data_IF_707200809584
#
_entry.id   IF_707200809584
#
_cell.length_a   1.000
_cell.length_b   1.000
_cell.length_c   1.000
_cell.angle_alpha   90.00
_cell.angle_beta   90.00
_cell.angle_gamma   90.00
#
_symmetry.space_group_name_H-M   'P 1'
#
loop_
_entity.id
_entity.type
_entity.pdbx_description
1 polymer ?
#
# COMPACT_ATOMS: atom_id res chain seq x y z
N UNK A 1 26.42 5.52 3.05
CA UNK A 1 27.00 5.47 1.93
C UNK A 1 26.87 4.17 0.70
N UNK A 2 26.68 2.92 1.17
CA UNK A 2 26.17 1.22 0.26
C UNK A 2 24.86 1.96 -0.12
N UNK A 3 23.97 2.68 0.71
CA UNK A 3 22.56 3.10 0.15
C UNK A 3 22.69 3.70 -1.74
N UNK A 4 24.00 4.76 -1.19
CA UNK A 4 24.07 5.75 -2.79
C UNK A 4 24.85 4.99 -3.68
N UNK A 5 25.56 3.54 -3.58
CA UNK A 5 26.12 3.09 -4.79
C UNK A 5 25.22 1.71 -5.05
N UNK A 6 24.12 1.62 -4.42
CA UNK A 6 23.02 0.63 -5.05
C UNK A 6 22.07 1.30 -5.72
N UNK A 7 21.55 2.80 -5.42
CA UNK A 7 20.74 3.56 -6.11
C UNK A 7 21.67 3.73 -7.49
N UNK A 8 23.13 4.35 -7.40
CA UNK A 8 23.54 4.59 -8.55
C UNK A 8 23.56 3.02 -9.66
N UNK A 9 23.84 2.02 -8.88
CA UNK A 9 23.70 1.00 -10.01
C UNK A 9 21.66 0.53 -10.95
N UNK A 10 20.91 1.06 -9.74
CA UNK A 10 19.73 1.40 -10.23
C UNK A 10 19.42 2.61 -11.22
N UNK A 11 20.20 3.36 -11.25
CA UNK A 11 19.70 4.28 -11.87
C UNK A 11 18.92 5.89 -11.33
N UNK A 12 18.63 5.38 -10.09
CA UNK A 12 17.83 5.88 -9.35
C UNK A 12 18.77 7.41 -8.40
N UNK A 13 19.68 7.49 -8.81
CA UNK A 13 19.89 9.27 -8.22
C UNK A 13 19.90 10.20 -9.35
N UNK A 14 19.44 11.25 -8.81
CA UNK A 14 19.45 12.77 -9.87
C UNK A 14 20.81 13.06 -10.08
N UNK A 15 20.76 13.48 -11.32
CA UNK A 15 22.01 14.22 -11.76
C UNK A 15 23.47 15.22 -10.97
N UNK A 16 22.48 15.63 -9.88
CA UNK A 16 23.95 16.13 -9.33
C UNK A 16 24.76 15.63 -7.95
N UNK A 17 23.87 14.51 -7.45
CA UNK A 17 24.19 13.43 -6.40
C UNK A 17 24.87 12.13 -7.33
N UNK A 18 24.86 12.11 -8.64
CA UNK A 18 25.70 11.34 -10.02
C UNK A 18 26.85 12.00 -9.80
N UNK A 19 26.55 12.94 -10.43
CA UNK A 19 27.90 13.57 -10.47
C UNK A 19 29.01 14.07 -9.43
N UNK A 20 28.23 13.88 -8.31
CA UNK A 20 29.36 14.36 -6.78
C UNK A 20 29.73 12.76 -6.39
N UNK A 21 29.24 11.72 -7.10
CA UNK A 21 29.63 10.67 -6.73
C UNK A 21 30.86 9.81 -7.61
N UNK A 22 30.39 9.79 -8.78
CA UNK A 22 31.40 9.66 -10.00
C UNK A 22 33.15 10.31 -9.44
N UNK A 23 32.42 11.81 -8.92
CA UNK A 23 34.06 12.35 -8.71
C UNK A 23 34.98 11.87 -7.41
N UNK A 24 34.10 10.67 -6.80
CA UNK A 24 34.24 10.14 -5.57
C UNK A 24 34.69 8.75 -6.11
N UNK A 25 34.44 8.07 -6.62
CA UNK A 25 34.36 6.78 -7.22
C UNK A 25 36.21 7.28 -8.09
N UNK A 26 35.85 7.94 -8.84
CA UNK A 26 37.38 8.50 -9.50
C UNK A 26 38.81 8.80 -8.17
N UNK A 27 38.38 9.21 -7.69
CA UNK A 27 39.72 9.57 -6.06
C UNK A 27 39.97 8.15 -5.41
N UNK A 28 38.70 7.75 -4.55
CA UNK A 28 38.66 6.24 -3.82
C UNK A 28 38.66 5.01 -4.88
N UNK A 29 39.34 4.37 -4.56
CA UNK A 29 39.79 2.94 -5.37
C UNK A 29 39.23 2.46 -4.23
N UNK A 30 38.99 1.96 -3.51
CA UNK A 30 38.40 1.39 -2.18
C UNK A 30 36.67 1.40 -2.39
N UNK A 31 36.31 2.78 -2.56
CA UNK A 31 34.72 2.72 -3.35
C UNK A 31 34.15 2.61 -4.18
N UNK A 32 35.15 2.12 -5.59
CA UNK A 32 35.33 1.64 -6.57
C UNK A 32 35.30 -0.14 -6.64
N UNK A 33 36.05 -0.35 -5.71
CA UNK A 33 35.91 -1.80 -5.32
C UNK A 33 34.77 -2.33 -4.57
N UNK A 34 34.15 -1.81 -3.82
CA UNK A 34 32.49 -1.83 -3.05
C UNK A 34 31.53 -1.67 -4.26
N UNK A 35 31.81 -1.16 -5.50
CA UNK A 35 30.50 -1.21 -6.13
C UNK A 35 30.82 -2.12 -7.40
N UNK A 36 31.84 -2.45 -7.83
CA UNK A 36 32.18 -3.92 -8.24
C UNK A 36 31.46 -4.97 -7.23
N UNK A 37 31.57 -5.34 -5.99
CA UNK A 37 31.42 -6.47 -5.43
C UNK A 37 29.55 -6.21 -5.27
N UNK A 38 28.89 -5.15 -4.87
CA UNK A 38 27.23 -4.83 -4.98
C UNK A 38 27.09 -5.57 -6.99
N UNK A 39 27.61 -4.79 -7.58
CA UNK A 39 27.29 -4.97 -8.74
C UNK A 39 27.41 -6.62 -9.59
N UNK A 40 28.56 -7.45 -8.63
CA UNK A 40 28.77 -9.22 -8.99
C UNK A 40 27.64 -9.70 -8.40
N UNK A 41 27.13 -8.94 -7.10
CA UNK A 41 26.38 -9.99 -6.23
C UNK A 41 24.62 -9.41 -7.06
N UNK A 42 24.49 -8.19 -7.81
CA UNK A 42 23.03 -8.24 -8.21
C UNK A 42 23.07 -9.01 -9.81
N UNK A 43 24.34 -9.29 -10.06
CA UNK A 43 24.01 -10.00 -11.79
C UNK A 43 24.49 -11.35 -10.93
N UNK A 44 24.58 -11.86 -10.31
CA UNK A 44 24.48 -13.14 -9.47
C UNK A 44 23.21 -13.45 -9.40
N UNK A 45 21.85 -13.04 -9.28
CA UNK A 45 20.58 -13.22 -8.84
C UNK A 45 19.62 -13.88 -9.96
N UNK A 46 20.31 -13.82 -11.15
CA UNK A 46 19.89 -13.62 -13.29
C UNK A 46 19.90 -14.27 -13.24
N UNK A 47 19.88 -15.91 -13.29
CA UNK A 47 19.54 -17.06 -13.51
C UNK A 47 19.37 -18.19 -13.00
N UNK A 48 17.88 -18.38 -12.96
CA UNK A 48 16.88 -19.20 -12.55
C UNK A 48 16.42 -19.60 -13.57
N UNK A 49 16.62 -21.05 -13.84
CA UNK A 49 16.18 -21.87 -14.73
C UNK A 49 17.02 -23.31 -14.40
N UNK A 50 15.98 -24.13 -13.77
CA UNK A 50 15.03 -25.57 -13.53
C UNK A 50 16.48 -26.57 -13.16
N UNK A 51 15.77 -27.49 -12.42
CA UNK A 51 16.86 -28.61 -11.55
C UNK A 51 17.14 -29.47 -12.77
N UNK A 52 18.23 -30.10 -11.98
CA UNK A 52 19.38 -30.97 -11.61
C UNK A 52 20.54 -31.38 -10.67
N UNK A 53 20.23 -32.52 -9.77
CA UNK A 53 21.15 -32.57 -9.14
C UNK A 53 22.45 -32.84 -9.72
N UNK A 54 23.75 -32.53 -8.87
CA UNK A 54 24.86 -33.43 -8.47
C UNK A 54 25.78 -31.94 -9.34
N UNK A 55 26.43 -31.62 -8.03
CA UNK A 55 27.58 -30.53 -8.25
C UNK A 55 28.99 -31.29 -8.36
N UNK A 56 29.37 -31.41 -10.02
CA UNK A 56 30.76 -31.80 -10.25
C UNK A 56 31.20 -30.57 -10.37
N UNK A 57 31.65 -29.44 -9.43
CA UNK A 57 32.52 -28.81 -9.54
C UNK A 57 33.26 -28.30 -8.24
N UNK A 58 32.88 -28.72 -7.23
CA UNK A 58 34.00 -28.54 -6.33
C UNK A 58 35.64 -28.81 -6.31
N UNK A 59 36.16 -29.55 -7.61
CA UNK A 59 37.21 -30.00 -8.17
C UNK A 59 38.52 -29.81 -8.90
N UNK A 60 38.18 -28.15 -9.03
CA UNK A 60 38.97 -26.99 -9.92
C UNK A 60 39.65 -26.13 -9.53
N UNK A 61 39.86 -26.41 -8.62
CA UNK A 61 40.98 -25.16 -7.67
C UNK A 61 41.98 -25.69 -6.96
N UNK A 62 41.69 -26.84 -6.61
CA UNK A 62 42.74 -27.61 -5.86
C UNK A 62 44.08 -28.34 -6.28
N UNK A 63 44.71 -27.28 -7.76
CA UNK A 63 45.39 -27.25 -8.64
C UNK A 63 46.01 -25.85 -8.65
N UNK A 64 47.71 -25.95 -7.80
CA UNK A 64 48.39 -24.71 -8.48
C UNK A 64 48.03 -23.70 -7.00
N UNK A 65 48.91 -24.21 -5.61
CA UNK A 65 49.12 -23.43 -4.42
C UNK A 65 49.17 -24.08 -3.41
N UNK A 66 50.72 -25.40 -3.20
CA UNK A 66 51.21 -25.58 -2.40
C UNK A 66 51.03 -24.85 -0.99
N UNK A 67 50.90 -25.52 -0.01
CA UNK A 67 50.67 -24.93 1.46
C UNK A 67 52.20 -25.07 1.79
N UNK A 68 52.97 -23.57 1.87
CA UNK A 68 54.18 -23.64 2.24
C UNK A 68 54.62 -24.59 3.62
N UNK A 69 55.65 -25.77 3.69
CA UNK A 69 56.46 -26.90 4.44
C UNK A 69 56.22 -25.71 5.72
N UNK A 70 55.93 -26.25 6.74
CA UNK A 70 56.36 -25.58 8.30
C UNK A 70 55.64 -24.35 8.40
N UNK A 71 53.96 -23.91 7.66
CA UNK A 71 53.42 -23.01 8.32
C UNK A 71 52.89 -23.41 9.34
N UNK A 72 52.79 -24.34 9.39
CA UNK A 72 51.99 -25.03 11.26
C UNK A 72 52.58 -24.64 12.28
N UNK A 73 53.88 -25.18 12.14
CA UNK A 73 54.59 -24.78 13.58
C UNK A 73 55.11 -23.49 13.45
N UNK A 74 54.95 -22.84 12.20
CA UNK A 74 54.94 -21.27 12.56
C UNK A 74 54.03 -20.54 12.76
N UNK A 75 52.65 -20.95 12.77
CA UNK A 75 51.37 -20.56 13.12
C UNK A 75 51.48 -20.57 14.66
N UNK A 76 51.95 -22.16 14.89
CA UNK A 76 51.76 -22.58 16.32
C UNK A 76 52.89 -21.81 17.46
N UNK A 77 54.21 -21.57 16.87
CA UNK A 77 54.61 -20.69 17.74
C UNK A 77 54.61 -19.59 17.97
N UNK A 78 53.80 -18.81 16.79
CA UNK A 78 53.28 -17.30 16.76
C UNK A 78 52.21 -17.16 18.32
N UNK A 79 51.39 -18.33 17.61
CA UNK A 79 50.12 -18.09 19.00
C UNK A 79 51.09 -18.40 20.12
N UNK A 80 51.58 -19.48 20.63
CA UNK A 80 52.61 -19.73 21.99
C UNK A 80 53.08 -18.53 22.21
N UNK A 81 53.50 -17.54 21.67
CA UNK A 81 54.07 -16.50 22.14
C UNK A 81 53.38 -15.47 22.56
N UNK A 82 52.05 -15.09 21.43
CA UNK A 82 51.50 -14.49 21.60
C UNK A 82 50.50 -14.55 23.16
N UNK A 83 49.94 -15.76 22.99
CA UNK A 83 49.23 -16.68 24.31
C UNK A 83 50.16 -15.67 25.68
N UNK A 84 51.45 -16.02 25.82
CA UNK A 84 52.32 -15.73 27.07
C UNK A 84 52.31 -14.33 27.27
N UNK A 85 51.89 -13.52 26.27
CA UNK A 85 52.38 -12.15 26.58
C UNK A 85 50.91 -11.42 27.43
N UNK A 86 49.81 -12.52 28.63
CA UNK A 86 48.55 -12.06 28.83
C UNK A 86 49.31 -11.86 30.40
N UNK A 87 50.50 -12.64 30.76
CA UNK A 87 50.74 -12.33 32.08
C UNK A 87 51.51 -11.29 32.33
N UNK A 88 50.48 -10.01 32.12
CA UNK A 88 51.03 -8.86 32.86
C UNK A 88 50.45 -7.95 32.73
N UNK A 89 49.45 -7.63 33.56
CA UNK A 89 48.39 -6.34 33.71
C UNK A 89 48.41 -6.25 34.80
N UNK A 90 48.53 -6.32 36.29
CA UNK A 90 48.28 -5.86 37.54
C UNK A 90 47.38 -4.68 37.48
N UNK A 91 46.51 -3.77 36.30
CA UNK A 91 45.99 -2.83 36.96
C UNK A 91 45.14 -3.26 37.77
N UNK A 92 45.26 -2.13 38.91
CA UNK A 92 43.84 -2.58 39.46
C UNK A 92 42.29 -2.03 39.32
N UNK A 93 41.91 -3.32 38.78
CA UNK A 93 40.92 -3.15 38.49
C UNK A 93 39.95 -2.91 39.75
N UNK A 94 39.46 -1.51 39.64
CA UNK A 94 38.35 -1.46 40.32
C UNK A 94 37.53 -2.46 40.17
N UNK A 95 37.42 -3.19 40.53
CA UNK A 95 36.14 -4.52 40.37
C UNK A 95 35.39 -3.56 41.05
N UNK A 96 34.00 -3.45 40.86
CA UNK A 96 33.25 -3.08 41.24
C UNK A 96 32.07 -4.05 41.94
N UNK A 97 32.32 -4.56 43.23
CA UNK A 97 32.12 -5.15 43.23
C UNK A 97 30.38 -5.40 43.29
N UNK A 98 29.85 -6.22 42.25
CA UNK A 98 28.47 -5.69 41.91
C UNK A 98 27.68 -6.38 43.08
N UNK A 99 27.18 -5.96 43.82
CA UNK A 99 26.44 -6.99 44.98
C UNK A 99 24.87 -7.64 44.64
N UNK A 100 24.46 -8.61 45.19
CA UNK A 100 23.42 -9.07 44.65
C UNK A 100 22.11 -8.45 45.18
N UNK A 101 22.36 -7.52 45.79
CA UNK A 101 21.43 -6.38 46.28
C UNK A 101 20.99 -5.01 45.32
N UNK A 102 22.25 -5.04 44.29
CA UNK A 102 22.16 -3.99 42.91
C UNK A 102 21.73 -4.58 42.02
N UNK A 103 21.56 -5.98 42.13
CA UNK A 103 20.89 -6.79 40.72
C UNK A 103 19.41 -6.71 40.75
N UNK A 104 19.28 -6.78 42.21
CA UNK A 104 17.75 -7.09 42.52
C UNK A 104 16.93 -5.46 42.57
N UNK A 105 17.46 -4.70 43.19
CA UNK A 105 16.84 -3.02 43.14
C UNK A 105 17.41 -2.59 41.97
N UNK A 106 18.01 -3.30 40.32
CA UNK A 106 17.75 -3.13 39.16
C UNK A 106 16.75 -3.50 38.73
N UNK A 107 17.00 -4.89 38.88
CA UNK A 107 15.35 -5.78 38.00
C UNK A 107 14.02 -5.17 38.42
N UNK A 108 14.09 -4.94 40.33
CA UNK A 108 12.97 -4.20 40.46
C UNK A 108 12.31 -3.17 39.64
N UNK A 109 13.36 -2.46 39.82
CA UNK A 109 13.04 -0.96 38.76
C UNK A 109 12.34 -1.78 37.52
N UNK A 110 13.58 -1.79 36.76
CA UNK A 110 12.75 -2.60 35.35
C UNK A 110 11.53 -3.07 35.31
N UNK A 111 11.15 -3.54 36.68
CA UNK A 111 9.91 -4.59 36.39
C UNK A 111 8.90 -3.75 36.82
N UNK A 112 8.98 -2.69 37.54
CA UNK A 112 8.15 -1.50 37.76
C UNK A 112 7.81 -0.77 36.86
N UNK A 113 8.92 -0.40 36.15
CA UNK A 113 8.68 0.25 34.55
C UNK A 113 8.28 -0.40 33.73
N UNK A 114 8.77 -1.71 33.52
CA UNK A 114 8.25 -2.78 32.13
C UNK A 114 6.57 -2.98 32.43
N UNK A 115 5.92 -3.00 33.94
CA UNK A 115 4.84 -3.45 34.41
C UNK A 115 3.90 -2.15 33.81
N UNK A 116 4.10 -0.81 33.82
CA UNK A 116 3.37 0.59 33.47
C UNK A 116 3.52 0.48 32.25
N UNK A 117 4.35 -0.12 31.02
CA UNK A 117 4.60 0.20 29.77
C UNK A 117 3.98 -1.02 28.96
N UNK A 118 4.13 -2.39 29.56
CA UNK A 118 2.63 -3.16 28.97
C UNK A 118 1.97 -3.11 28.43
N UNK A 119 1.01 -2.24 29.73
CA UNK A 119 -0.40 -2.45 29.11
C UNK A 119 -0.90 -0.89 28.35
N UNK A 120 0.07 -0.58 27.67
CA UNK A 120 -0.27 0.99 26.71
C UNK A 120 0.05 0.39 25.05
N UNK A 121 0.87 -0.28 25.18
CA UNK A 121 1.34 -0.86 24.16
C UNK A 121 0.10 -1.44 22.81
N UNK A 122 -0.78 -2.02 23.37
CA UNK A 122 -1.99 -2.82 22.87
C UNK A 122 -2.59 -1.31 21.81
N UNK A 123 -2.46 -0.50 22.63
CA UNK A 123 -3.99 0.69 22.43
C UNK A 123 -2.49 1.17 21.07
N UNK A 124 -1.50 1.68 21.26
CA UNK A 124 -0.75 2.16 20.36
C UNK A 124 -0.79 1.51 19.46
N UNK A 125 -0.32 0.04 19.20
CA UNK A 125 -0.52 -0.64 18.35
C UNK A 125 -1.93 -0.62 17.48
N UNK A 126 -2.84 -0.67 18.04
CA UNK A 126 -4.27 -0.50 17.76
C UNK A 126 -4.41 1.24 16.56
N UNK A 127 -3.88 2.01 18.00
CA UNK A 127 -3.93 3.31 16.93
C UNK A 127 -2.81 3.14 15.78
N UNK A 128 -1.88 2.74 15.39
CA UNK A 128 -0.86 2.49 14.60
C UNK A 128 -1.58 1.96 13.75
N UNK A 129 -1.96 0.95 13.65
CA UNK A 129 -2.48 0.03 12.74
C UNK A 129 -4.09 1.01 11.84
N UNK A 130 -5.08 1.53 12.74
CA UNK A 130 -5.96 2.46 12.05
C UNK A 130 -5.21 3.73 10.99
N UNK A 131 -4.27 4.49 11.60
CA UNK A 131 -3.50 5.27 11.07
C UNK A 131 -3.37 4.88 9.55
N UNK A 132 -2.83 3.33 9.41
CA UNK A 132 -2.35 3.17 7.95
C UNK A 132 -3.54 2.67 7.27
N UNK A 133 -4.39 2.37 7.79
CA UNK A 133 -5.78 2.01 7.30
C UNK A 133 -6.82 2.96 6.98
N UNK A 134 -6.14 4.16 7.44
CA UNK A 134 -6.71 6.13 6.83
C UNK A 134 -6.42 6.14 6.01
N UNK A 135 -4.81 5.90 6.11
CA UNK A 135 -3.79 6.15 4.91
C UNK A 135 -3.86 5.74 3.43
N UNK A 136 -4.64 4.47 3.82
CA UNK A 136 -4.51 3.58 3.06
C UNK A 136 -6.18 4.37 1.76
N UNK A 137 -6.94 4.48 2.97
CA UNK A 137 -8.08 5.00 2.37
C UNK A 137 -8.16 6.67 1.40
N UNK A 138 -6.78 7.39 1.96
CA UNK A 138 -6.61 8.69 1.43
C UNK A 138 -6.00 8.34 0.18
N UNK A 139 -5.51 7.35 -0.45
CA UNK A 139 -4.33 7.02 -1.51
C UNK A 139 -5.50 6.64 -2.39
N UNK A 140 -6.59 5.76 -2.03
CA UNK A 140 -7.48 5.26 -2.84
C UNK A 140 -8.75 6.43 -3.29
N UNK A 141 -8.61 7.19 -2.16
CA UNK A 141 -9.43 8.36 -2.67
C UNK A 141 -8.89 9.53 -3.24
N UNK A 142 -7.69 9.89 -3.32
CA UNK A 142 -7.18 10.12 -4.33
C UNK A 142 -6.75 9.64 -5.83
N UNK A 143 -7.06 8.56 -5.88
CA UNK A 143 -7.79 7.60 -7.44
C UNK A 143 -9.02 7.98 -7.49
N UNK A 144 -9.85 8.34 -6.85
CA UNK A 144 -10.80 8.39 -7.11
C UNK A 144 -11.62 10.29 -7.41
N UNK A 145 -10.94 10.84 -6.97
CA UNK A 145 -10.67 12.19 -7.30
C UNK A 145 -10.14 12.57 -8.66
N UNK A 146 -9.07 12.32 -8.81
CA UNK A 146 -8.69 11.55 -10.14
C UNK A 146 -9.44 11.18 -11.06
N UNK A 147 -10.30 9.73 -11.01
CA UNK A 147 -11.27 9.53 -11.66
C UNK A 147 -12.47 10.30 -12.25
N UNK A 148 -12.96 11.28 -10.94
CA UNK A 148 -14.18 11.84 -11.23
C UNK A 148 -13.59 12.94 -11.89
N UNK A 149 -12.88 13.78 -12.05
CA UNK A 149 -11.89 14.79 -12.95
C UNK A 149 -11.65 14.45 -14.28
N UNK A 150 -11.55 13.40 -14.37
CA UNK A 150 -11.31 12.49 -15.89
C UNK A 150 -12.51 12.62 -16.47
N UNK A 151 -13.58 12.47 -15.90
CA UNK A 151 -15.30 11.27 -16.16
C UNK A 151 -16.38 12.78 -15.94
N UNK A 152 -16.02 13.39 -16.10
CA UNK A 152 -16.92 14.63 -16.20
C UNK A 152 -17.44 15.17 -14.08
N UNK A 153 -16.61 15.02 -13.98
CA UNK A 153 -17.04 14.90 -12.16
C UNK A 153 -17.95 13.82 -11.40
N UNK A 154 -18.12 13.03 -12.17
CA UNK A 154 -18.59 11.80 -11.52
C UNK A 154 -17.83 10.51 -11.16
N UNK A 155 -17.84 10.34 -10.11
CA UNK A 155 -16.89 8.84 -9.72
C UNK A 155 -17.84 7.55 -10.67
N UNK A 156 -16.96 6.31 -10.34
CA UNK A 156 -16.89 5.08 -10.72
C UNK A 156 -18.48 4.54 -10.09
N UNK A 157 -19.64 4.25 -11.57
CA UNK A 157 -20.92 3.98 -11.42
C UNK A 157 -21.22 2.71 -11.17
N UNK A 158 -21.52 1.54 -10.60
CA UNK A 158 -21.84 0.41 -10.51
C UNK A 158 -23.46 -0.05 -10.58
N UNK A 159 -23.26 -0.97 -12.06
CA UNK A 159 -23.99 -0.98 -12.61
C UNK A 159 -25.30 -1.74 -12.15
N UNK A 160 -26.47 -2.00 -12.38
CA UNK A 160 -27.76 -2.68 -11.76
C UNK A 160 -27.19 -4.12 -11.45
N UNK A 161 -26.67 -4.74 -12.34
CA UNK A 161 -26.24 -6.40 -11.80
C UNK A 161 -24.68 -6.39 -11.72
N UNK A 162 -24.03 -5.56 -11.27
CA UNK A 162 -23.01 -5.24 -10.77
C UNK A 162 -23.21 -4.99 -9.43
N UNK A 163 -21.56 -5.49 -8.49
CA UNK A 163 -21.19 -5.36 -6.92
C UNK A 163 -20.41 -4.36 -7.26
N UNK A 164 -20.48 -3.45 -5.64
CA UNK A 164 -20.05 -2.30 -5.32
C UNK A 164 -18.70 -2.45 -5.25
N UNK A 165 -17.38 -3.61 -5.48
CA UNK A 165 -16.42 -3.99 -5.34
C UNK A 165 -15.65 -3.75 -6.94
N UNK A 166 -16.54 -3.46 -8.24
CA UNK A 166 -16.88 -2.91 -9.55
C UNK A 166 -15.98 -1.33 -9.11
N UNK A 167 -16.22 -0.68 -8.64
CA UNK A 167 -15.17 0.69 -8.46
C UNK A 167 -13.69 0.37 -8.47
N UNK A 168 -13.00 -0.50 -7.98
CA UNK A 168 -11.65 -1.36 -7.64
C UNK A 168 -11.08 -1.45 -9.24
N UNK A 169 -12.41 -2.49 -9.85
CA UNK A 169 -11.54 -2.62 -11.29
C UNK A 169 -11.91 -1.22 -12.27
N UNK A 170 -13.02 -0.54 -12.18
CA UNK A 170 -12.58 0.96 -12.67
C UNK A 170 -11.55 1.95 -12.71
N UNK A 171 -11.36 1.89 -11.31
CA UNK A 171 -10.03 2.69 -10.99
C UNK A 171 -8.24 1.87 -11.74
N UNK A 172 -8.20 0.61 -11.79
CA UNK A 172 -7.55 0.19 -12.51
C UNK A 172 -7.53 0.13 -13.89
N UNK A 173 -8.44 -0.04 -14.53
CA UNK A 173 -8.76 -0.02 -15.96
C UNK A 173 -8.65 1.62 -16.83
N UNK A 174 -9.31 2.79 -15.76
CA UNK A 174 -8.88 3.72 -16.50
C UNK A 174 -7.77 4.32 -15.80
N UNK A 175 -6.56 3.15 -15.45
CA UNK A 175 -5.69 4.03 -15.30
C UNK A 175 -5.05 4.93 -14.00
N UNK A 176 -6.05 5.14 -12.92
CA UNK A 176 -6.15 6.22 -11.97
C UNK A 176 -5.44 5.81 -10.94
N UNK A 177 -4.60 3.90 -11.11
CA UNK A 177 -4.00 2.87 -9.86
C UNK A 177 -3.70 2.33 -10.62
N UNK A 178 -2.63 1.63 -10.61
CA UNK A 178 -1.83 0.43 -11.04
C UNK A 178 -2.76 -1.08 -10.30
N UNK A 179 -2.50 -1.85 -10.89
CA UNK A 179 -3.45 -3.12 -10.15
C UNK A 179 -2.44 -4.09 -8.55
N UNK A 180 -0.87 -3.37 -8.44
CA UNK A 180 -0.75 -3.98 -7.29
C UNK A 180 -0.58 -2.90 -6.73
N UNK A 181 -0.61 -1.68 -6.24
CA UNK A 181 -0.85 -0.62 -5.64
C UNK A 181 -2.39 -0.62 -5.26
N UNK A 182 -3.64 -0.86 -5.75
CA UNK A 182 -4.80 -0.97 -5.42
C UNK A 182 -5.11 -2.51 -4.63
N UNK A 183 -4.01 -3.36 -5.08
CA UNK A 183 -3.82 -4.83 -4.16
C UNK A 183 -3.57 -4.71 -2.89
N UNK A 184 -2.76 -3.84 -3.17
CA UNK A 184 -1.46 -3.67 -1.47
C UNK A 184 -2.65 -2.64 -0.08
N UNK A 185 -3.28 -1.53 -1.08
CA UNK A 185 -4.32 -0.65 -0.61
C UNK A 185 -5.63 -1.15 0.14
N UNK A 186 -6.48 -2.18 -0.72
CA UNK A 186 -7.31 -2.61 -0.29
C UNK A 186 -7.42 -3.37 0.56
N UNK A 187 -7.04 -3.68 1.39
CA UNK A 187 -5.99 -4.70 2.63
C UNK A 187 -6.21 -3.67 3.91
N UNK A 188 -7.41 -3.84 5.29
CA UNK A 188 -6.93 -2.77 6.00
C UNK A 188 -6.04 -4.01 7.07
N UNK A 189 -5.20 -3.64 7.75
CA UNK A 189 -4.37 -4.26 8.91
C UNK A 189 -4.84 -4.56 9.94
N UNK A 190 -6.07 -4.07 10.37
CA UNK A 190 -6.64 -4.03 11.76
C UNK A 190 -8.15 -4.21 11.27
N UNK A 191 -8.62 -4.77 9.82
CA UNK A 191 -9.97 -5.83 9.52
C UNK A 191 -9.81 -7.36 10.09
N UNK A 192 -11.26 -7.81 10.78
CA UNK A 192 -10.92 -9.68 10.96
C UNK A 192 -10.57 -10.27 9.48
N UNK A 193 -10.49 -9.71 8.36
CA UNK A 193 -10.02 -10.32 7.12
C UNK A 193 -8.08 -10.76 7.50
N UNK A 194 -8.08 -10.15 8.23
CA UNK A 194 -6.34 -9.92 8.90
C UNK A 194 -6.15 -11.33 8.93
N UNK A 195 -7.27 -11.72 10.36
CA UNK A 195 -7.11 -12.77 11.25
C UNK A 195 -7.50 -14.37 10.46
N UNK A 196 -8.09 -14.04 9.25
CA UNK A 196 -8.77 -14.91 8.83
C UNK A 196 -7.81 -15.51 8.07
N UNK A 197 -6.69 -14.25 7.00
CA UNK A 197 -5.43 -15.23 6.21
C UNK A 197 -4.17 -15.75 6.92
N UNK A 198 -4.23 -14.58 8.56
CA UNK A 198 -2.97 -15.52 9.17
C UNK A 198 -3.37 -17.25 9.37
N UNK A 199 -4.61 -17.63 9.20
CA UNK A 199 -4.94 -18.59 9.48
C UNK A 199 -4.97 -19.40 8.12
N UNK A 200 -5.28 -19.10 7.66
CA UNK A 200 -5.64 -19.58 5.79
C UNK A 200 -4.30 -19.98 4.77
N UNK A 201 -2.97 -19.84 5.81
CA UNK A 201 -2.11 -19.93 4.92
C UNK A 201 -2.38 -19.67 3.85
N UNK A 202 -2.10 -18.48 3.36
CA UNK A 202 -2.15 -17.86 2.41
C UNK A 202 -2.92 -18.06 1.05
N UNK A 203 -4.00 -18.58 1.38
CA UNK A 203 -4.63 -19.08 0.24
C UNK A 203 -5.95 -18.15 -0.31
N UNK A 204 -6.09 -16.82 0.45
CA UNK A 204 -6.78 -15.93 -0.24
C UNK A 204 -6.30 -14.75 -0.41
N UNK A 205 -6.36 -14.35 -1.35
CA UNK A 205 -5.77 -13.11 -1.87
C UNK A 205 -6.91 -12.35 -2.86
N UNK A 206 -6.36 -11.03 -2.05
CA UNK A 206 -7.85 -10.03 -2.25
C UNK A 206 -6.99 -9.31 -3.64
N UNK A 207 -8.05 -9.96 -4.78
CA UNK A 207 -7.28 -9.79 -6.22
C UNK A 207 -8.11 -8.66 -6.76
N UNK A 208 -8.22 -7.63 -6.93
CA UNK A 208 -8.25 -6.62 -8.02
C UNK A 208 -8.24 -7.31 -9.48
N UNK A 209 -9.56 -8.03 -9.80
CA UNK A 209 -9.70 -8.39 -11.29
C UNK A 209 -9.51 -7.81 -12.04
N UNK A 210 -8.86 -7.22 -13.34
CA UNK A 210 -9.54 -7.09 -14.07
C UNK A 210 -10.98 -7.49 -14.96
N UNK A 211 -11.55 -6.30 -15.82
CA UNK A 211 -13.07 -7.11 -16.18
C UNK A 211 -12.77 -8.29 -17.08
N UNK A 212 -12.22 -8.89 -17.77
CA UNK A 212 -11.37 -9.78 -18.58
C UNK A 212 -11.20 -11.59 -17.68
N UNK A 213 -10.85 -11.01 -16.26
CA UNK A 213 -10.71 -11.88 -15.32
C UNK A 213 -12.42 -11.85 -14.99
N UNK A 214 -12.39 -10.94 -14.31
CA UNK A 214 -14.14 -11.36 -13.88
C UNK A 214 -15.10 -11.78 -14.95
N UNK A 215 -15.16 -11.67 -16.07
CA UNK A 215 -16.04 -12.05 -17.43
C UNK A 215 -15.86 -13.43 -17.71
N UNK A 216 -14.91 -13.77 -17.41
CA UNK A 216 -14.29 -15.49 -17.65
C UNK A 216 -14.57 -16.24 -16.55
N UNK A 217 -14.56 -15.32 -14.85
CA UNK A 217 -15.22 -16.17 -13.89
C UNK A 217 -16.37 -16.90 -13.79
N UNK A 218 -16.14 -17.92 -13.12
CA UNK A 218 -18.02 -18.83 -13.32
C UNK A 218 -17.78 -19.66 -12.04
N UNK A 219 -18.87 -19.61 -11.51
CA UNK A 219 -19.40 -20.57 -10.43
C UNK A 219 -18.47 -19.66 -8.90
N UNK A 220 -18.42 -20.68 -8.01
CA UNK A 220 -17.57 -20.25 -6.60
C UNK A 220 -16.33 -19.57 -7.04
N UNK A 221 -15.87 -19.61 -8.19
CA UNK A 221 -14.46 -18.20 -8.27
C UNK A 221 -14.89 -16.82 -8.49
N UNK A 222 -16.46 -16.58 -9.27
CA UNK A 222 -17.02 -15.47 -9.50
C UNK A 222 -17.43 -15.22 -8.37
N UNK A 223 -17.90 -15.75 -7.51
CA UNK A 223 -18.42 -15.45 -6.13
C UNK A 223 -17.20 -15.02 -5.01
N UNK A 224 -16.28 -15.62 -4.66
CA UNK A 224 -15.48 -15.17 -4.26
C UNK A 224 -14.82 -13.96 -4.84
N UNK A 225 -14.54 -14.09 -6.09
CA UNK A 225 -14.11 -12.44 -5.92
C UNK A 225 -14.82 -11.71 -5.89
N UNK A 226 -16.47 -11.47 -6.55
CA UNK A 226 -17.14 -10.24 -6.21
C UNK A 226 -17.32 -9.78 -4.63
N UNK A 227 -16.77 -11.18 -3.62
CA UNK A 227 -16.95 -10.72 -2.37
C UNK A 227 -15.86 -10.06 -2.24
N UNK A 228 -14.76 -9.95 -2.45
CA UNK A 228 -12.84 -10.12 -2.07
C UNK A 228 -12.11 -8.60 -3.02
N UNK A 229 -13.13 -8.26 -3.94
CA UNK A 229 -12.17 -7.41 -5.21
C UNK A 229 -12.15 -6.25 -4.71
N UNK A 230 -13.42 -5.64 -3.32
CA UNK A 230 -12.77 -4.60 -2.76
C UNK A 230 -12.30 -4.57 -1.35
N UNK A 231 -12.02 -5.79 -0.83
CA UNK A 231 -11.39 -6.16 0.03
C UNK A 231 -11.76 -5.68 1.08
N UNK A 232 -11.32 -4.68 2.03
CA UNK A 232 -12.08 -4.24 3.62
C UNK A 232 -12.86 -3.01 3.89
N UNK A 233 -13.02 -2.64 2.45
CA UNK A 233 -13.96 -1.73 2.51
C UNK A 233 -14.86 -1.86 1.28
N UNK A 234 -15.52 -0.24 1.87
CA UNK A 234 -17.65 -0.54 1.12
C UNK A 234 -17.41 1.09 0.46
N UNK A 235 -18.19 0.91 -0.50
CA UNK A 235 -18.31 1.90 -1.68
C UNK A 235 -19.38 2.91 -1.57
N UNK A 236 -19.51 3.67 -1.90
CA UNK A 236 -20.69 4.59 -2.45
C UNK A 236 -21.85 4.31 -3.48
N UNK A 237 -22.77 3.72 -3.29
CA UNK A 237 -23.47 2.93 -4.18
C UNK A 237 -24.80 4.73 -4.68
N UNK A 238 -25.28 4.79 -6.22
CA UNK A 238 -26.02 5.84 -6.55
C UNK A 238 -27.30 5.50 -6.15
N UNK A 239 -28.04 6.29 -6.83
CA UNK A 239 -29.40 6.73 -5.92
C UNK A 239 -30.51 6.72 -7.00
N UNK A 240 -32.05 6.14 -6.58
CA UNK A 240 -32.82 6.37 -7.60
C UNK A 240 -33.53 7.56 -7.10
N UNK A 241 -34.22 7.89 -8.39
CA UNK A 241 -34.60 8.96 -8.39
C UNK A 241 -35.48 9.39 -9.50
N UNK A 242 -37.12 9.17 -9.47
CA UNK A 242 -37.72 9.62 -10.61
C UNK A 242 -37.56 8.57 -11.54
N UNK A 243 -37.94 7.16 -10.66
CA UNK A 243 -37.85 5.63 -11.93
C UNK A 243 -36.26 5.93 -12.71
N UNK A 244 -35.22 6.47 -12.10
CA UNK A 244 -33.91 6.63 -12.51
C UNK A 244 -32.67 6.17 -11.63
N UNK A 245 -32.03 5.53 -12.38
CA UNK A 245 -30.85 5.11 -11.57
C UNK A 245 -30.23 6.03 -11.88
N UNK A 246 -29.29 7.00 -11.12
CA UNK A 246 -28.21 7.90 -10.98
C UNK A 246 -26.67 7.48 -10.24
N UNK A 247 -25.68 8.05 -11.08
CA UNK A 247 -24.76 8.32 -10.16
C UNK A 247 -24.29 9.17 -9.22
N UNK A 248 -23.35 9.07 -8.86
CA UNK A 248 -22.91 9.96 -8.24
C UNK A 248 -21.80 10.84 -8.26
N UNK A 249 -22.42 12.10 -8.11
CA UNK A 249 -21.64 13.45 -8.68
C UNK A 249 -20.59 13.88 -7.51
N UNK A 250 -19.34 13.74 -8.21
CA UNK A 250 -18.43 14.54 -7.15
C UNK A 250 -18.55 16.06 -6.52
N UNK A 251 -18.69 16.70 -5.44
CA UNK A 251 -19.02 17.91 -4.99
C UNK A 251 -18.25 17.67 -3.70
N UNK A 252 -17.79 18.72 -3.37
CA UNK A 252 -16.64 18.98 -2.22
C UNK A 252 -17.73 19.61 -0.98
N UNK A 253 -17.54 17.98 -0.42
CA UNK A 253 -18.43 18.01 0.89
C UNK A 253 -17.43 17.05 1.82
N UNK A 254 -17.38 17.52 3.15
CA UNK A 254 -17.02 17.16 4.37
C UNK A 254 -18.02 16.54 4.97
N UNK A 255 -19.36 15.99 4.83
CA UNK A 255 -20.20 15.23 5.66
C UNK A 255 -20.75 14.00 4.62
N UNK A 256 -20.17 13.87 3.47
CA UNK A 256 -20.86 13.19 2.42
C UNK A 256 -19.63 11.72 2.24
N UNK A 257 -19.68 10.48 2.55
CA UNK A 257 -19.06 9.91 2.55
C UNK A 257 -18.98 9.17 1.59
N UNK A 258 -17.87 8.37 0.73
CA UNK A 258 -17.83 8.08 -0.78
C UNK A 258 -16.82 6.63 -0.35
N UNK A 259 -15.99 6.14 0.50
CA UNK A 259 -16.06 4.88 1.33
C UNK A 259 -15.65 4.73 2.58
N UNK A 260 -15.77 3.67 3.48
CA UNK A 260 -15.66 3.15 4.82
C UNK A 260 -15.16 2.40 4.89
N UNK A 261 -14.67 1.99 6.12
CA UNK A 261 -14.35 0.02 6.37
C UNK A 261 -15.70 -0.56 6.12
N UNK A 262 -15.81 -1.86 5.63
CA UNK A 262 -16.76 -2.32 5.24
C UNK A 262 -17.35 -3.01 6.28
N UNK A 263 -18.83 -2.96 6.15
CA UNK A 263 -19.51 -3.23 7.55
C UNK A 263 -20.28 -5.20 7.18
N UNK A 264 -20.40 -5.50 9.01
CA UNK A 264 -20.60 -7.10 8.76
C UNK A 264 -22.29 -7.07 9.27
N UNK A 265 -22.97 -7.65 8.66
CA UNK A 265 -24.44 -7.86 9.39
C UNK A 265 -24.32 -8.64 10.75
N UNK A 266 -25.02 -8.51 11.77
CA UNK A 266 -24.91 -8.58 13.09
C UNK A 266 -26.03 -8.46 13.75
N UNK A 267 -26.61 -9.30 14.56
CA UNK A 267 -28.15 -9.35 15.45
C UNK A 267 -28.25 -7.82 15.47
N UNK A 268 -27.55 -6.62 15.23
CA UNK A 268 -27.87 -5.47 15.83
C UNK A 268 -27.94 -4.59 14.40
N UNK A 269 -27.96 -5.21 13.18
CA UNK A 269 -27.92 -4.41 11.87
C UNK A 269 -26.54 -4.57 11.14
N UNK A 270 -26.27 -3.52 10.63
CA UNK A 270 -25.12 -3.30 9.61
C UNK A 270 -24.13 -2.40 11.19
N UNK A 271 -22.75 -2.81 10.94
CA UNK A 271 -21.87 -2.46 12.04
C UNK A 271 -20.46 -2.98 11.37
N UNK A 272 -19.31 -1.78 11.14
CA UNK A 272 -18.25 -2.18 11.19
C UNK A 272 -17.59 -3.12 12.48
N UNK A 273 -17.41 -4.01 12.13
CA UNK A 273 -16.48 -4.84 13.00
C UNK A 273 -14.90 -4.57 12.70
N UNK A 274 -14.14 -3.76 12.24
CA UNK A 274 -12.65 -3.29 11.93
C UNK A 274 -12.76 -2.86 13.29
N UNK A 275 -11.37 -3.07 13.85
CA UNK A 275 -11.12 -1.92 14.33
C UNK A 275 -10.92 -2.34 16.24
N UNK A 276 -11.93 -3.51 16.20
CA UNK A 276 -12.02 -4.39 17.67
C UNK A 276 -13.37 -3.81 18.18
N UNK A 277 -13.28 -4.02 19.34
CA UNK A 277 -14.36 -4.19 20.45
C UNK A 277 -15.37 -3.35 20.94
N UNK A 278 -15.17 -1.87 20.12
CA UNK A 278 -16.00 -0.69 20.87
C UNK A 278 -16.55 -0.32 19.38
N UNK A 279 -16.30 -1.19 17.92
CA UNK A 279 -16.84 -0.80 17.28
C UNK A 279 -16.66 0.60 16.10
N UNK A 280 -15.93 0.83 15.54
CA UNK A 280 -15.79 1.79 14.30
C UNK A 280 -15.51 1.63 13.11
N UNK A 281 -15.94 2.57 12.52
CA UNK A 281 -15.19 2.39 11.07
C UNK A 281 -14.23 3.92 10.91
N UNK A 282 -13.56 3.86 9.74
CA UNK A 282 -12.74 5.01 8.76
C UNK A 282 -13.60 5.12 7.67
N UNK A 283 -14.19 6.40 7.53
CA UNK A 283 -14.83 6.90 6.62
C UNK A 283 -14.09 7.82 5.41
N UNK A 284 -13.81 8.20 4.44
CA UNK A 284 -13.57 8.79 3.32
C UNK A 284 -14.79 10.12 3.25
N UNK A 285 -14.49 11.06 3.16
CA UNK A 285 -15.17 12.11 2.47
C UNK A 285 -15.33 12.52 1.50
N UNK A 286 -15.91 13.17 0.76
CA UNK A 286 -15.59 13.90 -0.62
C UNK A 286 -14.92 15.11 -0.78
N UNK A 287 -14.49 15.37 0.08
CA UNK A 287 -13.36 16.56 0.42
C UNK A 287 -11.92 16.11 0.44
N UNK A 288 -12.03 14.62 0.38
CA UNK A 288 -10.49 13.39 0.57
C UNK A 288 -10.34 13.00 2.47
N UNK A 289 -10.97 14.28 3.32
CA UNK A 289 -10.07 14.00 4.89
C UNK A 289 -10.75 12.63 5.02
N UNK A 290 -10.47 11.88 5.79
CA UNK A 290 -10.81 10.31 6.84
C UNK A 290 -10.62 10.61 7.77
N UNK A 291 -12.04 9.85 8.41
CA UNK A 291 -12.67 10.32 10.00
C UNK A 291 -12.90 8.87 10.26
N UNK A 292 -12.05 8.53 11.45
CA UNK A 292 -12.48 7.87 12.25
C UNK A 292 -14.02 8.00 13.05
N UNK A 293 -15.03 7.24 12.86
CA UNK A 293 -16.49 6.83 13.37
C UNK A 293 -16.74 6.43 14.42
N UNK A 294 -17.16 6.08 14.98
CA UNK A 294 -17.95 4.95 16.16
C UNK A 294 -19.39 4.59 15.59
N UNK A 295 -20.29 5.57 15.75
CA UNK A 295 -21.22 5.17 15.08
C UNK A 295 -21.23 5.31 13.47
N UNK A 296 -22.19 3.93 13.25
CA UNK A 296 -22.06 4.08 11.48
C UNK A 296 -23.28 5.10 10.67
N UNK A 297 -23.44 6.79 11.88
CA UNK A 297 -24.54 7.92 11.22
C UNK A 297 -23.72 8.48 9.97
N UNK A 298 -24.20 8.40 8.68
CA UNK A 298 -23.64 9.36 7.87
C UNK A 298 -23.50 11.19 8.32
N UNK A 299 -22.70 11.60 8.60
CA UNK A 299 -22.93 12.97 8.84
C UNK A 299 -23.64 13.93 8.19
N UNK A 300 -23.91 13.59 6.93
CA UNK A 300 -24.91 14.37 6.47
C UNK A 300 -26.35 14.37 6.28
N UNK A 301 -26.52 13.29 6.83
CA UNK A 301 -28.06 12.95 6.99
C UNK A 301 -28.42 12.69 8.11
N UNK A 302 -27.44 12.08 9.25
CA UNK A 302 -27.93 11.71 10.58
C UNK A 302 -28.84 10.37 10.32
N UNK A 303 -28.23 9.68 9.49
CA UNK A 303 -28.74 8.28 9.31
C UNK A 303 -27.41 7.11 8.68
N UNK A 304 -27.76 5.75 9.42
CA UNK A 304 -27.49 4.56 8.96
C UNK A 304 -26.78 4.68 7.46
N UNK A 305 -25.13 4.80 7.09
CA UNK A 305 -24.56 4.86 5.74
C UNK A 305 -24.85 3.78 5.13
N UNK A 306 -24.73 2.90 5.98
CA UNK A 306 -25.17 1.01 4.96
C UNK A 306 -26.42 0.38 4.88
N UNK A 307 -27.68 1.40 5.03
CA UNK A 307 -29.11 0.99 4.47
C UNK A 307 -29.73 2.66 3.76
N UNK A 308 -30.71 2.56 2.67
CA UNK A 308 -31.38 3.39 2.28
C UNK A 308 -32.48 3.58 3.40
N UNK A 309 -33.53 4.44 2.85
CA UNK A 309 -34.51 4.46 3.97
C UNK A 309 -35.58 3.96 4.34
N UNK A 310 -35.72 2.85 3.28
CA UNK A 310 -36.46 1.41 3.53
C UNK A 310 -35.34 0.68 4.56
N UNK A 311 -34.18 1.16 4.70
CA UNK A 311 -33.36 -0.01 5.74
C UNK A 311 -32.87 -1.23 4.96
N UNK A 312 -32.36 -1.02 3.69
CA UNK A 312 -32.03 -2.41 2.35
C UNK A 312 -30.55 -1.21 2.48
N UNK A 313 -29.45 -2.40 2.42
CA UNK A 313 -28.19 -2.10 1.91
C UNK A 313 -28.38 -2.19 0.47
N UNK A 314 -28.79 -1.05 -0.33
CA UNK A 314 -29.77 -1.10 -1.76
C UNK A 314 -29.10 0.59 -2.19
N UNK A 315 -29.46 0.70 -3.36
CA UNK A 315 -29.32 1.90 -3.62
C UNK A 315 -30.17 2.98 -2.94
N UNK A 316 -29.99 4.12 -2.70
CA UNK A 316 -30.05 5.57 -2.03
C UNK A 316 -32.02 5.37 -2.56
N UNK A 317 -32.78 5.81 -1.74
CA UNK A 317 -34.09 6.57 -2.31
C UNK A 317 -34.30 8.23 -2.42
N UNK A 318 -33.36 8.35 -3.07
CA UNK A 318 -33.27 9.84 -3.87
C UNK A 318 -31.78 10.83 -3.34
N UNK A 319 -31.29 11.76 -4.16
CA UNK A 319 -29.96 12.55 -3.79
C UNK A 319 -29.67 12.34 -2.25
N UNK A 320 -30.02 12.68 -1.27
CA UNK A 320 -29.93 12.54 0.03
C UNK A 320 -29.86 11.41 0.99
N UNK A 321 -30.64 10.37 0.23
CA UNK A 321 -30.20 8.79 0.50
C UNK A 321 -28.65 8.29 0.35
N UNK A 322 -27.85 8.40 1.26
CA UNK A 322 -26.25 7.94 1.41
C UNK A 322 -26.22 6.27 1.76
N UNK A 323 -26.13 5.48 0.54
CA UNK A 323 -25.62 4.22 1.10
C UNK A 323 -24.39 3.52 0.64
N UNK A 324 -23.20 3.51 1.09
CA UNK A 324 -22.06 2.60 1.26
C UNK A 324 -22.27 1.20 1.67
N UNK A 325 -22.27 0.33 0.76
CA UNK A 325 -21.82 -0.78 0.80
C UNK A 325 -20.81 -2.12 0.16
N UNK A 326 -20.91 -3.30 0.91
CA UNK A 326 -19.93 -3.74 0.73
C UNK A 326 -19.65 -4.22 -0.37
N UNK A 327 -18.66 -5.09 -0.89
CA UNK A 327 -17.84 -5.29 -2.23
C UNK A 327 -19.21 -6.34 -2.78
N UNK A 328 -19.60 -7.37 -1.97
CA UNK A 328 -20.52 -8.40 -2.50
C UNK A 328 -21.73 -7.98 -2.97
N UNK A 329 -22.13 -6.97 -2.60
CA UNK A 329 -23.84 -6.10 -2.92
C UNK A 329 -23.74 -5.67 -4.17
N UNK A 330 -25.10 -5.76 -4.87
CA UNK A 330 -25.32 -5.05 -5.95
C UNK A 330 -26.45 -3.82 -5.27
N UNK A 331 -26.48 -2.55 -6.17
CA UNK A 331 -27.39 -1.45 -5.91
C UNK A 331 -28.88 -2.02 -5.52
N UNK A 332 -29.61 -2.73 -6.16
CA UNK A 332 -30.18 -3.68 -6.12
C UNK A 332 -31.38 -3.08 -6.78
N UNK A 333 -31.07 -2.66 -7.74
CA UNK A 333 -31.91 -1.22 -8.49
C UNK A 333 -33.20 -2.20 -9.60
N UNK A 334 -34.50 -2.07 -9.07
CA UNK A 334 -35.33 -2.83 -9.89
C UNK A 334 -35.36 -2.62 -11.49
N UNK A 335 -36.23 -3.69 -12.23
CA UNK A 335 -36.11 -3.88 -13.68
C UNK A 335 -36.64 -2.69 -14.42
N UNK A 336 -37.17 -2.02 -13.84
CA UNK A 336 -38.60 -1.41 -14.35
C UNK A 336 -37.76 0.58 -13.98
N UNK A 337 -36.77 0.30 -13.31
CA UNK A 337 -35.75 1.41 -13.05
C UNK A 337 -34.47 1.67 -13.84
N UNK A 338 -34.26 3.05 -15.05
CA UNK A 338 -33.59 2.65 -15.93
C UNK A 338 -32.34 3.58 -15.84
N UNK A 339 -31.09 3.00 -15.50
CA UNK A 339 -29.93 3.33 -15.42
C UNK A 339 -29.49 4.38 -16.34
N UNK A 340 -28.97 5.73 -15.43
CA UNK A 340 -28.47 6.81 -16.13
C UNK A 340 -26.75 6.93 -16.53
N UNK A 341 -26.11 6.73 -17.73
CA UNK A 341 -24.80 7.05 -18.24
C UNK A 341 -24.86 8.68 -18.50
N UNK A 342 -24.30 9.25 -17.47
CA UNK A 342 -24.21 11.16 -18.46
C UNK A 342 -23.28 11.02 -19.32
N UNK A 343 -23.99 11.87 -20.16
CA UNK A 343 -23.04 12.30 -21.61
C UNK A 343 -21.62 12.85 -20.92
N UNK A 344 -21.51 13.47 -20.06
CA UNK A 344 -20.31 14.01 -19.64
C UNK A 344 -19.75 13.23 -19.02
N UNK A 345 -19.81 11.46 -18.73
CA UNK A 345 -18.84 10.84 -18.05
C UNK A 345 -18.30 9.99 -19.59
N UNK A 346 -18.50 10.35 -20.40
CA UNK A 346 -18.53 9.28 -21.86
C UNK A 346 -17.22 10.45 -22.45
N UNK A 347 -16.99 11.75 -22.22
CA UNK A 347 -16.18 12.41 -22.65
C UNK A 347 -14.57 12.71 -21.58
N UNK A 348 -13.72 12.16 -21.92
CA UNK A 348 -12.61 11.94 -21.22
C UNK A 348 -11.77 13.28 -21.31
N UNK A 349 -12.41 14.59 -20.67
CA UNK A 349 -12.04 15.79 -20.95
C UNK A 349 -11.04 16.20 -20.13
N UNK A 350 -9.31 16.32 -19.89
CA UNK A 350 -9.41 16.55 -19.11
C UNK A 350 -9.53 18.46 -17.73
N UNK A 351 -10.24 18.41 -16.66
CA UNK A 351 -10.08 19.77 -16.58
C UNK A 351 -8.99 19.63 -15.68
N UNK A 352 -9.17 21.40 -15.05
CA UNK A 352 -8.07 21.84 -14.56
C UNK A 352 -7.67 21.96 -13.45
N UNK A 353 -6.64 21.91 -12.37
CA UNK A 353 -6.99 21.40 -11.10
C UNK A 353 -7.14 21.99 -10.33
N UNK A 354 -7.89 22.05 -9.15
CA UNK A 354 -8.27 23.24 -8.14
C UNK A 354 -7.87 24.01 -7.77
N UNK A 355 -8.49 24.83 -7.99
CA UNK A 355 -7.47 26.52 -8.12
C UNK A 355 -6.95 26.74 -5.88
N UNK A 356 -6.23 26.01 -5.41
CA UNK A 356 -5.74 26.31 -4.50
C UNK A 356 -5.26 28.12 -4.32
N UNK A 357 -6.05 28.02 -2.98
CA UNK A 357 -6.17 29.90 -3.05
C UNK A 357 -4.97 30.12 -2.27
N UNK A 358 -4.65 31.15 -3.80
CA UNK A 358 -3.23 31.67 -3.88
C UNK A 358 -3.75 33.59 -3.48
N UNK A 359 -3.49 33.78 -2.33
CA UNK A 359 -3.36 35.52 -2.00
C UNK A 359 -2.74 36.33 -3.79
N UNK A 360 -3.26 37.19 -4.07
CA UNK A 360 -2.54 37.96 -5.18
C UNK A 360 -1.27 38.62 -4.38
N UNK A 361 -0.44 38.62 -4.82
CA UNK A 361 0.33 39.62 -5.33
C UNK A 361 0.32 40.21 -6.56
N UNK A 362 -0.18 41.32 -6.98
CA UNK A 362 0.42 42.65 -7.57
C UNK A 362 1.34 42.04 -9.06
N UNK A 363 0.72 42.77 -10.07
CA UNK A 363 1.28 42.71 -11.17
C UNK A 363 2.45 42.99 -11.40
N UNK A 364 3.32 42.49 -12.53
CA UNK A 364 4.54 43.34 -13.25
C UNK A 364 4.33 42.79 -14.43
N UNK A 365 4.80 43.88 -15.38
CA UNK A 365 4.73 43.31 -16.95
C UNK A 365 6.26 43.38 -17.73
N UNK A 366 6.43 42.45 -18.31
CA UNK A 366 7.69 42.80 -19.23
C UNK A 366 7.92 41.47 -19.76
N UNK A 367 8.88 41.51 -21.21
CA UNK A 367 8.02 41.04 -22.43
C UNK A 367 9.22 40.17 -23.04
N UNK A 368 8.45 38.39 -23.38
CA UNK A 368 8.83 37.63 -24.48
C UNK A 368 10.22 38.13 -25.49
N UNK A 369 10.28 36.06 -25.85
CA UNK A 369 11.05 35.94 -26.92
C UNK A 369 11.31 34.04 -26.74
N UNK A 370 10.81 33.32 -27.73
CA UNK A 370 10.81 33.30 -29.54
C UNK A 370 11.07 32.13 -29.66
N UNK A 371 10.29 31.65 -30.38
CA UNK A 371 10.47 30.22 -31.29
C UNK A 371 11.46 28.87 -31.27
N UNK A 372 10.90 27.65 -31.78
CA UNK A 372 11.20 25.92 -31.99
C UNK A 372 10.42 25.48 -31.95
N UNK A 373 10.10 25.24 -33.03
CA UNK A 373 9.56 24.17 -34.18
C UNK A 373 9.96 22.47 -34.05
N UNK A 374 9.74 21.39 -34.06
CA UNK A 374 9.75 19.79 -33.85
C UNK A 374 9.97 19.76 -34.61
N UNK A 375 10.45 17.72 -35.42
CA UNK A 375 9.38 17.19 -35.18
C UNK A 375 9.63 15.66 -35.06
N UNK A 376 8.70 14.57 -34.98
CA UNK A 376 9.02 13.35 -34.86
C UNK A 376 9.20 12.15 -34.04
N UNK A 377 9.63 10.95 -33.97
CA UNK A 377 8.79 10.18 -34.67
C UNK A 377 8.47 8.22 -33.41
N UNK A 378 8.00 7.59 -33.26
CA UNK A 378 8.32 6.45 -32.99
C UNK A 378 6.84 5.77 -32.33
N UNK A 379 6.08 5.21 -32.99
CA UNK A 379 5.61 3.56 -32.66
C UNK A 379 6.67 2.73 -32.39
N UNK A 380 6.07 2.13 -30.86
CA UNK A 380 5.88 0.53 -31.27
C UNK A 380 5.22 -0.24 -30.27
N UNK A 381 4.59 -1.30 -30.98
CA UNK A 381 3.64 -2.09 -30.42
C UNK A 381 4.31 -3.54 -29.79
N UNK A 382 3.95 -3.76 -28.28
CA UNK A 382 4.87 -5.12 -27.60
C UNK A 382 3.42 -6.07 -27.41
N UNK A 383 3.14 -6.80 -28.09
CA UNK A 383 2.39 -8.16 -28.05
C UNK A 383 3.15 -9.05 -27.34
N UNK A 384 3.01 -9.81 -25.92
CA UNK A 384 3.14 -11.02 -25.89
C UNK A 384 2.42 -11.27 -24.27
N UNK A 385 1.66 -13.04 -23.89
CA UNK A 385 1.15 -13.80 -24.40
C UNK A 385 0.70 -14.54 -23.25
N UNK A 386 -0.17 -15.20 -23.85
CA UNK A 386 -0.68 -16.42 -22.24
C UNK A 386 0.03 -17.33 -22.29
N UNK A 387 0.60 -17.74 -20.99
CA UNK A 387 0.73 -19.65 -20.63
C UNK A 387 0.10 -19.68 -19.12
N UNK A 388 -0.55 -20.85 -19.95
CA UNK A 388 -1.10 -21.55 -18.63
C UNK A 388 -1.57 -21.39 -17.46
#
# INVERSE_FOLDING_TARGET
>A
MREKLVCYLLGELDDAERAALEARLANEPCLRKELEQIRSCLEGSHNEDEPTADCPEAAALAAEGGCPEGLADRTAGAISKALAIHDGVDSPCNRSRFTFVDVCVAAGVLLAVSAMVLPALPQSRASARRALCQDNMRQIGQALFRYADNHGDFYPVIGPDENAGMFAVRLVESGQMSQRELQRLLWCRASGLQDQLRESNSQFVVVAPTAQQLQQAKGELLARIRRWMAGSYAYRIGYIDNGRYLPIKYFDSSRSPLLSDAPTYTEHGWVSVNHGVNGGQNVLHQDGHVRFQVRCDCPAVDRDMFVNYSGQAAAGEGKSDIVVVRSDLTPGVPRNVTPVVPAEMRVASPRRPPSGRTEEPSADNGPNRGSGSGPDSGSDSGLVRATK
#
